data_IF_351440211432
#
_entry.id   IF_351440211432
#
_cell.length_a   1.000
_cell.length_b   1.000
_cell.length_c   1.000
_cell.angle_alpha   90.00
_cell.angle_beta   90.00
_cell.angle_gamma   90.00
#
_symmetry.space_group_name_H-M   'P 1'
#
loop_
_entity.id
_entity.type
_entity.pdbx_description
1 polymer ?
#
# COMPACT_ATOMS: atom_id res chain seq x y z
N UNK A 1 30.65 -5.21 -6.82
CA UNK A 1 30.54 -4.04 -5.43
C UNK A 1 30.93 -4.74 -4.58
N UNK A 2 31.79 -4.58 -3.35
CA UNK A 2 31.21 -5.10 -2.04
C UNK A 2 30.23 -5.08 -1.29
N UNK A 3 29.76 -6.05 -0.93
CA UNK A 3 28.11 -6.01 -0.50
C UNK A 3 28.49 -5.53 1.30
N UNK A 4 27.20 -4.19 1.39
CA UNK A 4 27.09 -3.36 2.36
C UNK A 4 27.30 -4.03 3.80
N UNK A 5 27.95 -4.43 4.59
CA UNK A 5 28.10 -5.25 5.83
C UNK A 5 27.85 -4.04 6.94
N UNK A 6 27.00 -3.12 7.39
CA UNK A 6 26.84 -2.59 7.86
C UNK A 6 24.83 -2.42 7.45
N UNK A 7 24.21 -1.91 8.71
CA UNK A 7 22.13 -1.68 8.75
C UNK A 7 22.80 -0.48 8.66
N UNK A 8 21.70 -0.11 7.35
CA UNK A 8 21.29 1.11 7.39
C UNK A 8 19.74 1.49 7.45
N UNK A 9 19.78 2.36 7.82
CA UNK A 9 18.10 2.65 8.37
C UNK A 9 18.02 4.18 7.64
N UNK A 10 16.42 4.27 7.52
CA UNK A 10 15.87 5.16 7.07
C UNK A 10 16.26 6.69 7.65
N UNK A 11 16.68 7.64 6.95
CA UNK A 11 17.22 9.07 7.96
C UNK A 11 15.47 9.64 8.15
N UNK A 12 14.75 9.85 7.18
CA UNK A 12 13.51 10.83 7.30
C UNK A 12 12.44 10.12 7.13
N UNK A 13 11.74 10.19 8.59
CA UNK A 13 10.57 9.16 9.10
C UNK A 13 9.40 9.86 7.48
N UNK A 14 8.11 9.13 7.58
CA UNK A 14 6.95 9.01 6.25
C UNK A 14 5.98 8.66 6.59
N UNK A 15 4.73 9.72 6.90
CA UNK A 15 3.90 9.30 7.21
C UNK A 15 2.91 9.52 5.77
N UNK A 16 2.31 8.53 5.22
CA UNK A 16 1.33 9.04 4.21
C UNK A 16 0.22 8.57 4.12
N UNK A 17 -0.86 9.04 3.20
CA UNK A 17 -2.17 8.31 3.03
C UNK A 17 -3.04 8.47 1.99
N UNK A 18 -3.86 7.72 1.98
CA UNK A 18 -4.82 7.34 1.07
C UNK A 18 -6.18 7.22 1.14
N UNK A 19 -7.40 7.79 0.63
CA UNK A 19 -8.55 7.27 0.51
C UNK A 19 -9.08 6.64 -0.49
N UNK A 20 -9.65 5.38 -0.51
CA UNK A 20 -10.66 4.51 -1.79
C UNK A 20 -12.29 3.73 -1.53
N UNK A 21 -13.08 4.57 -2.32
CA UNK A 21 -14.42 4.31 -2.16
C UNK A 21 -14.81 3.28 -3.70
N UNK A 22 -13.83 3.88 -4.89
CA UNK A 22 -14.03 3.14 -6.16
C UNK A 22 -13.67 1.78 -6.76
N UNK A 23 -14.26 0.65 -6.86
CA UNK A 23 -13.97 -0.28 -7.15
C UNK A 23 -12.89 0.29 -8.37
N UNK A 24 -11.85 -0.79 -8.58
CA UNK A 24 -11.01 -1.17 -9.98
C UNK A 24 -11.10 -2.43 -10.24
N UNK A 25 -12.18 -2.60 -11.92
CA UNK A 25 -12.06 -4.05 -12.65
C UNK A 25 -10.95 -4.15 -13.35
N UNK A 26 -9.86 -3.28 -13.61
CA UNK A 26 -8.90 -3.71 -13.90
C UNK A 26 -7.72 -4.47 -12.63
N UNK A 27 -7.13 -5.78 -13.11
CA UNK A 27 -6.39 -6.44 -12.31
C UNK A 27 -4.64 -6.25 -12.80
N UNK A 28 -4.84 -5.03 -13.56
CA UNK A 28 -3.40 -4.87 -14.27
C UNK A 28 -2.62 -3.97 -13.18
N UNK A 29 -3.38 -2.90 -12.55
CA UNK A 29 -2.82 -1.99 -11.96
C UNK A 29 -2.93 -0.86 -13.04
N UNK A 30 -3.94 -0.69 -13.63
CA UNK A 30 -4.58 0.56 -14.69
C UNK A 30 -5.67 0.90 -13.68
N UNK A 31 -6.16 2.07 -14.40
CA UNK A 31 -8.07 2.46 -13.99
C UNK A 31 -7.66 3.39 -12.81
N UNK A 32 -8.43 3.20 -11.89
CA UNK A 32 -8.53 4.04 -10.48
C UNK A 32 -7.86 3.35 -9.77
N UNK A 33 -6.84 4.29 -8.89
CA UNK A 33 -6.34 3.64 -8.11
C UNK A 33 -6.08 5.25 -6.82
N UNK A 34 -4.99 4.78 -6.16
CA UNK A 34 -4.70 5.76 -5.23
C UNK A 34 -2.95 5.57 -4.90
N UNK A 35 -2.48 6.40 -5.17
CA UNK A 35 -1.16 6.31 -4.42
C UNK A 35 -1.46 6.47 -2.68
N UNK A 36 -0.40 6.18 -2.18
CA UNK A 36 -0.69 5.84 -0.54
C UNK A 36 0.88 6.11 -0.34
N UNK A 37 1.86 5.54 -0.75
CA UNK A 37 3.23 6.29 -0.70
C UNK A 37 4.01 6.25 -1.85
N UNK A 38 5.46 7.71 -2.03
CA UNK A 38 6.50 7.67 -2.81
C UNK A 38 7.77 7.33 -1.94
N UNK A 39 8.76 6.77 -2.53
CA UNK A 39 9.65 6.77 -2.08
C UNK A 39 10.91 7.91 -2.36
N UNK A 40 11.57 8.12 -1.59
CA UNK A 40 12.43 9.76 -2.15
C UNK A 40 13.61 8.96 -3.21
N UNK A 41 14.22 9.93 -3.23
CA UNK A 41 15.41 10.06 -4.31
C UNK A 41 16.61 8.42 -4.42
N UNK A 42 16.30 8.14 -3.10
CA UNK A 42 17.02 7.10 -2.54
C UNK A 42 16.49 5.66 -1.74
N UNK A 43 15.45 5.68 -2.15
CA UNK A 43 14.43 4.65 -2.32
C UNK A 43 13.92 5.06 -0.72
N UNK A 44 13.18 4.12 -0.20
CA UNK A 44 12.53 3.89 1.19
C UNK A 44 12.13 2.71 1.58
N UNK A 45 11.84 3.00 3.08
CA UNK A 45 11.85 1.16 3.41
C UNK A 45 10.27 1.88 4.51
N UNK A 46 8.88 0.78 4.06
CA UNK A 46 7.88 0.98 4.35
C UNK A 46 7.82 0.14 5.79
N UNK A 47 7.52 0.45 6.93
CA UNK A 47 7.07 -0.62 8.60
C UNK A 47 5.79 -0.67 8.79
N UNK A 48 5.11 -0.09 8.15
CA UNK A 48 3.63 -0.40 8.79
C UNK A 48 2.58 -0.01 7.94
N UNK A 49 1.51 -0.59 7.21
CA UNK A 49 0.64 -0.20 7.09
C UNK A 49 -0.63 -0.50 7.24
N UNK A 50 -1.57 0.51 7.86
CA UNK A 50 -2.66 0.36 8.86
C UNK A 50 -4.34 0.87 8.31
N UNK A 51 -5.10 0.00 7.86
CA UNK A 51 -6.20 0.57 7.44
C UNK A 51 -7.68 0.70 7.83
N UNK A 52 -8.10 0.97 8.38
CA UNK A 52 -9.47 1.34 8.75
C UNK A 52 -10.83 2.16 7.59
N UNK A 53 -11.70 1.43 8.22
CA UNK A 53 -13.24 1.74 7.69
C UNK A 53 -13.46 3.47 7.86
N UNK A 54 -14.26 4.40 6.96
CA UNK A 54 -14.25 5.70 7.55
C UNK A 54 -15.86 5.42 7.84
N UNK A 55 -16.68 4.27 7.50
CA UNK A 55 -17.84 4.34 8.31
C UNK A 55 -18.60 3.19 8.06
N UNK A 56 -19.71 2.58 7.56
CA UNK A 56 -20.18 1.68 7.33
C UNK A 56 -20.03 1.20 5.76
N UNK A 57 -19.16 -0.03 5.89
CA UNK A 57 -19.16 -0.65 4.17
C UNK A 57 -18.99 -2.17 4.30
N UNK A 58 -19.52 -2.16 2.86
CA UNK A 58 -19.47 -3.89 2.17
C UNK A 58 -17.82 -4.15 2.08
N UNK A 59 -18.03 -5.93 2.56
CA UNK A 59 -16.71 -6.46 2.58
C UNK A 59 -15.75 -6.07 1.18
N UNK A 60 -14.73 -5.92 0.93
CA UNK A 60 -13.81 -5.53 -0.41
C UNK A 60 -12.49 -6.74 -0.41
N UNK A 61 -12.03 -6.61 -1.35
CA UNK A 61 -10.38 -6.68 -1.53
C UNK A 61 -9.65 -5.79 -1.48
N UNK A 62 -8.85 -5.32 -0.51
CA UNK A 62 -7.94 -4.64 -0.82
C UNK A 62 -6.68 -4.99 -1.53
N UNK A 63 -6.74 -4.37 -2.91
CA UNK A 63 -5.12 -4.61 -3.53
C UNK A 63 -3.89 -3.75 -2.99
N UNK A 64 -3.27 -3.87 -3.29
CA UNK A 64 -1.38 -3.87 -3.15
C UNK A 64 -0.75 -3.25 -4.57
N UNK A 65 -0.14 -2.37 -5.41
CA UNK A 65 0.08 -2.34 -6.65
C UNK A 65 1.60 -1.51 -5.97
N UNK A 66 2.77 -2.27 -6.91
CA UNK A 66 4.21 -1.26 -6.82
C UNK A 66 3.86 -0.92 -7.89
N UNK A 67 4.32 0.72 -8.36
CA UNK A 67 4.08 1.36 -9.37
C UNK A 67 6.07 1.76 -9.73
N UNK A 68 6.53 1.77 -10.57
CA UNK A 68 7.89 1.60 -11.02
C UNK A 68 8.36 2.93 -11.17
N UNK A 69 7.29 4.19 -10.69
CA UNK A 69 7.92 5.62 -10.97
C UNK A 69 7.27 6.40 -12.00
N UNK A 70 6.39 5.50 -13.24
CA UNK A 70 6.42 6.14 -14.17
C UNK A 70 4.79 5.94 -14.09
N UNK A 71 4.19 6.12 -15.50
CA UNK A 71 2.59 6.73 -15.98
C UNK A 71 2.09 5.22 -15.06
N UNK A 72 1.12 5.40 -14.54
CA UNK A 72 0.00 4.51 -13.81
C UNK A 72 -0.84 3.80 -14.66
N UNK A 73 -1.02 4.62 -15.62
CA UNK A 73 -2.13 4.30 -16.70
C UNK A 73 -1.49 3.33 -17.90
N UNK A 74 -0.33 2.83 -17.50
CA UNK A 74 0.34 1.84 -18.20
C UNK A 74 0.76 0.75 -17.74
N UNK A 75 -0.28 -0.83 -18.20
CA UNK A 75 0.03 -1.94 -17.18
C UNK A 75 1.19 -2.27 -16.65
N UNK A 76 2.18 -2.52 -17.84
CA UNK A 76 3.56 -2.52 -17.17
C UNK A 76 4.07 -1.77 -16.69
N UNK A 77 3.77 -0.64 -15.92
CA UNK A 77 4.56 -0.08 -14.93
C UNK A 77 4.14 -0.18 -13.73
N UNK A 78 3.00 -1.12 -13.29
CA UNK A 78 2.29 -1.60 -11.90
C UNK A 78 2.46 -3.22 -12.26
N UNK A 79 2.70 -3.74 -10.99
CA UNK A 79 2.66 -4.69 -10.33
C UNK A 79 1.53 -5.06 -9.65
N UNK A 80 0.71 -6.26 -9.11
CA UNK A 80 -0.17 -6.81 -8.33
C UNK A 80 0.89 -7.44 -7.41
N UNK A 81 0.93 -7.21 -5.48
CA UNK A 81 1.69 -7.40 -4.87
C UNK A 81 1.42 -7.98 -3.75
N UNK A 82 0.12 -7.78 -3.30
CA UNK A 82 -0.31 -8.50 -2.29
C UNK A 82 -1.85 -8.02 -2.20
N UNK A 83 -2.77 -8.80 -1.83
CA UNK A 83 -4.51 -8.14 -1.30
C UNK A 83 -4.55 -8.63 -0.21
N UNK A 84 -5.54 -8.24 0.47
CA UNK A 84 -6.06 -8.58 1.60
C UNK A 84 -7.20 -8.53 1.87
N UNK A 85 -8.38 -9.40 2.29
CA UNK A 85 -9.60 -9.34 2.66
C UNK A 85 -9.77 -8.43 4.01
N UNK A 86 -10.70 -7.07 3.21
CA UNK A 86 -11.35 -6.31 4.70
C UNK A 86 -12.61 -6.74 4.55
N UNK A 87 -12.92 -7.19 5.68
CA UNK A 87 -14.44 -7.24 6.38
C UNK A 87 -15.39 -6.17 5.81
N UNK A 88 -16.70 -6.70 6.34
CA UNK A 88 -17.62 -5.58 6.12
C UNK A 88 -17.44 -5.13 7.23
N UNK A 89 -18.04 -3.91 7.43
CA UNK A 89 -17.82 -2.90 8.77
C UNK A 89 -19.56 -2.53 8.83
N UNK A 90 -20.10 -2.55 10.56
CA UNK A 90 -21.16 -1.47 10.55
C UNK A 90 -20.84 -0.12 11.74
N UNK A 91 -20.89 0.88 10.95
CA UNK A 91 -20.57 1.93 11.86
C UNK A 91 -21.73 2.40 12.70
N UNK A 92 -21.70 2.12 13.92
CA UNK A 92 -22.86 2.74 15.49
C UNK A 92 -22.14 4.15 16.00
N UNK A 93 -21.24 4.87 15.45
CA UNK A 93 -20.42 5.75 16.38
C UNK A 93 -20.47 5.94 17.78
N UNK A 94 -20.18 4.40 18.19
CA UNK A 94 -20.12 4.27 20.01
C UNK A 94 -19.23 3.89 20.15
N UNK A 95 -19.00 2.06 18.91
CA UNK A 95 -17.90 1.00 19.18
C UNK A 95 -16.94 1.53 17.65
N UNK A 96 -15.81 1.07 18.15
CA UNK A 96 -14.27 1.73 17.42
C UNK A 96 -15.12 0.31 15.96
N UNK A 97 -14.34 0.89 15.17
CA UNK A 97 -14.31 0.26 13.67
C UNK A 97 -12.85 -0.27 14.09
N UNK A 98 -12.70 -1.28 13.81
CA UNK A 98 -11.69 -2.22 13.18
C UNK A 98 -10.64 -1.74 12.61
N UNK A 99 -9.42 -2.19 12.92
CA UNK A 99 -8.14 -1.43 12.71
C UNK A 99 -7.52 -2.85 11.73
N UNK A 100 -7.27 -2.93 10.73
CA UNK A 100 -6.41 -3.90 9.84
C UNK A 100 -4.97 -3.86 9.62
N UNK A 101 -3.96 -4.17 10.19
CA UNK A 101 -2.40 -3.95 10.04
C UNK A 101 -2.03 -5.30 8.98
N UNK A 102 -2.02 -4.66 7.55
CA UNK A 102 -0.97 -5.65 6.46
C UNK A 102 0.14 -5.25 7.01
N UNK A 103 0.48 -6.83 6.81
CA UNK A 103 1.81 -7.28 7.06
C UNK A 103 2.10 -7.68 5.57
N UNK A 104 3.11 -7.16 4.72
CA UNK A 104 3.35 -7.87 3.63
C UNK A 104 4.91 -8.41 3.97
N UNK A 105 4.35 -9.84 4.03
CA UNK A 105 5.88 -10.72 4.26
C UNK A 105 6.98 -10.43 3.59
N UNK A 106 8.72 -10.58 4.24
CA UNK A 106 9.39 -10.77 3.10
C UNK A 106 9.27 -12.24 3.48
N UNK A 107 9.49 -12.57 2.09
CA UNK A 107 9.84 -13.86 1.69
C UNK A 107 10.94 -14.20 1.87
N UNK A 108 11.81 -14.83 2.99
CA UNK A 108 12.77 -15.35 3.20
C UNK A 108 13.99 -16.18 1.96
N UNK A 109 13.36 -16.09 1.01
CA UNK A 109 14.13 -17.16 -0.05
C UNK A 109 14.08 -16.01 -1.24
N UNK A 110 14.00 -14.79 -1.17
CA UNK A 110 13.88 -14.49 -2.85
C UNK A 110 16.16 -13.45 -2.55
N UNK A 111 15.99 -13.75 -3.36
CA UNK A 111 17.46 -13.08 -4.00
C UNK A 111 17.45 -11.46 -4.40
N UNK A 112 16.04 -10.71 -4.06
CA UNK A 112 16.04 -9.44 -4.24
C UNK A 112 15.04 -9.07 -2.96
N UNK A 113 15.47 -7.36 -3.19
CA UNK A 113 14.96 -6.63 -1.74
C UNK A 113 13.36 -6.69 -1.17
N UNK A 114 12.80 -7.37 -0.34
CA UNK A 114 11.65 -7.70 0.47
C UNK A 114 10.91 -6.44 0.47
N UNK A 115 9.66 -6.63 0.15
CA UNK A 115 8.47 -5.23 -0.21
C UNK A 115 8.97 -4.55 0.77
N UNK A 116 9.22 -4.47 2.07
CA UNK A 116 9.17 -3.13 2.52
C UNK A 116 9.90 -2.05 2.08
N UNK A 117 10.97 -2.42 1.07
CA UNK A 117 11.67 -1.43 0.38
C UNK A 117 11.21 -1.31 -1.04
N UNK A 118 11.17 0.43 -1.14
CA UNK A 118 11.07 0.38 -2.68
C UNK A 118 11.86 0.99 -2.93
N UNK A 119 12.85 0.86 -4.33
CA UNK A 119 13.51 1.77 -4.98
C UNK A 119 13.42 3.12 -5.20
N UNK A 120 14.43 3.78 -5.73
CA UNK A 120 13.89 5.31 -5.85
C UNK A 120 12.62 5.87 -6.72
N UNK A 121 12.10 6.40 -6.50
CA UNK A 121 10.84 7.44 -6.92
C UNK A 121 9.81 6.34 -7.18
N UNK A 122 9.87 4.74 -7.06
CA UNK A 122 8.84 4.03 -7.16
C UNK A 122 7.31 4.69 -6.26
N UNK A 123 6.49 3.82 -6.48
CA UNK A 123 5.27 4.01 -5.65
C UNK A 123 4.27 3.04 -5.29
N UNK A 124 3.97 3.03 -3.94
CA UNK A 124 2.89 1.97 -3.43
C UNK A 124 1.13 2.90 -3.81
N UNK A 125 0.55 2.06 -4.48
CA UNK A 125 -0.79 2.41 -5.12
C UNK A 125 -1.66 1.67 -4.47
N UNK A 126 -2.82 1.54 -4.12
CA UNK A 126 -3.71 0.81 -3.89
C UNK A 126 -5.52 0.76 -4.87
N UNK A 127 -5.92 -0.32 -4.77
CA UNK A 127 -7.11 -0.17 -4.89
C UNK A 127 -8.25 -1.63 -4.32
N UNK A 128 -9.73 -1.32 -4.38
CA UNK A 128 -10.57 -2.13 -3.98
C UNK A 128 -11.07 -2.90 -5.25
N UNK A 129 -11.44 -4.15 -5.16
CA UNK A 129 -12.72 -5.12 -5.54
C UNK A 129 -14.28 -5.03 -5.75
N UNK A 130 -14.50 -4.18 -4.78
CA UNK A 130 -15.95 -3.90 -4.50
C UNK A 130 -16.18 -2.21 -4.20
N UNK A 131 -16.59 -1.39 -4.77
CA UNK A 131 -17.15 0.20 -4.20
C UNK A 131 -17.45 0.09 -3.03
N UNK A 132 -16.97 0.93 -2.04
CA UNK A 132 -17.51 0.92 -1.50
C UNK A 132 -18.14 2.69 -0.70
N UNK A 133 -19.04 2.69 0.34
CA UNK A 133 -19.67 3.73 0.41
C UNK A 133 -18.77 5.02 1.32
N UNK A 134 -18.54 4.55 2.26
CA UNK A 134 -17.72 6.01 3.29
C UNK A 134 -16.19 5.78 2.61
N UNK A 135 -16.13 4.71 2.16
CA UNK A 135 -14.41 4.54 1.44
C UNK A 135 -13.74 3.87 2.75
N UNK A 136 -12.20 3.43 2.22
CA UNK A 136 -10.91 2.50 3.39
C UNK A 136 -10.19 3.71 3.38
N UNK A 137 -9.92 4.10 4.59
CA UNK A 137 -8.42 4.49 4.72
C UNK A 137 -7.36 3.85 4.69
N UNK A 138 -6.07 4.10 3.97
CA UNK A 138 -5.07 3.26 4.21
C UNK A 138 -3.95 4.71 4.50
N UNK A 139 -3.64 4.03 5.80
CA UNK A 139 -1.84 4.93 6.28
C UNK A 139 -0.86 4.44 6.20
N UNK A 140 0.36 4.40 5.35
CA UNK A 140 1.52 4.02 5.07
C UNK A 140 2.51 4.93 6.55
N UNK A 141 3.44 3.97 7.42
CA UNK A 141 4.43 4.54 8.00
C UNK A 141 6.04 3.47 8.00
N UNK A 142 6.70 4.99 7.87
CA UNK A 142 7.82 4.42 7.50
C UNK A 142 8.97 5.48 6.89
N UNK A 143 10.49 5.72 6.24
CA UNK A 143 10.55 6.28 6.15
C UNK A 143 11.95 6.58 4.93
N UNK A 144 12.00 7.57 4.37
CA UNK A 144 13.18 7.43 3.11
C UNK A 144 14.56 7.04 3.84
N UNK A 145 15.16 7.03 3.10
CA UNK A 145 16.67 6.75 3.15
C UNK A 145 17.82 7.93 2.94
#
# INVERSE_FOLDING_TARGET
MPANTTPIFPITPVVSWGTVTTANTAKDGTGTMVTVFTAGANGARIDQIKVRHKGANVATALRFFINNGNDASVAANNSLVHEATIALANANEAAALADFDITIPKNTTETACPIPYLPPNYKLNIAIGTTVAAGLQVTVFGGNY
#
